data_IF_227676267133
#
_entry.id   IF_227676267133
#
_cell.length_a   1.000
_cell.length_b   1.000
_cell.length_c   1.000
_cell.angle_alpha   90.00
_cell.angle_beta   90.00
_cell.angle_gamma   90.00
#
_symmetry.space_group_name_H-M   'P 1'
#
loop_
_entity.id
_entity.type
_entity.pdbx_description
1 polymer ?
#
# COMPACT_ATOMS: atom_id res chain seq x y z
N UNK A 1 -8.80 -54.70 -54.12
CA UNK A 1 -9.28 -53.89 -52.92
C UNK A 1 -10.14 -52.92 -53.70
N UNK A 2 -11.45 -53.24 -53.21
CA UNK A 2 -12.48 -51.85 -53.16
C UNK A 2 -12.88 -52.11 -51.71
N UNK A 3 -12.43 -50.36 -51.57
CA UNK A 3 -12.78 -49.53 -50.16
C UNK A 3 -14.47 -49.36 -49.85
N UNK A 4 -14.93 -49.66 -48.91
CA UNK A 4 -16.32 -49.47 -48.81
C UNK A 4 -16.41 -48.02 -49.14
N UNK A 5 -17.81 -47.69 -49.78
CA UNK A 5 -18.16 -46.59 -50.09
C UNK A 5 -19.52 -46.27 -49.04
N UNK A 6 -18.90 -45.59 -48.41
CA UNK A 6 -20.07 -44.92 -47.48
C UNK A 6 -21.05 -43.40 -47.70
N UNK A 7 -21.89 -44.14 -47.69
CA UNK A 7 -23.27 -43.30 -47.95
C UNK A 7 -23.15 -41.68 -47.33
N UNK A 8 -23.40 -40.73 -48.07
CA UNK A 8 -23.13 -39.65 -47.53
C UNK A 8 -23.87 -38.70 -46.42
N UNK A 9 -24.70 -39.56 -46.39
CA UNK A 9 -26.22 -39.76 -45.28
C UNK A 9 -25.21 -40.46 -44.00
N UNK A 10 -24.49 -41.46 -44.23
CA UNK A 10 -23.79 -42.19 -42.75
C UNK A 10 -22.47 -41.12 -42.81
N UNK A 11 -22.22 -40.51 -43.34
CA UNK A 11 -20.61 -39.54 -42.96
C UNK A 11 -21.14 -38.35 -42.39
N UNK A 12 -22.80 -37.91 -42.60
CA UNK A 12 -23.16 -36.87 -41.64
C UNK A 12 -23.69 -36.89 -40.78
N UNK A 13 -24.24 -38.00 -40.67
CA UNK A 13 -24.66 -38.78 -39.27
C UNK A 13 -23.64 -38.53 -38.23
N UNK A 14 -22.43 -39.26 -38.57
CA UNK A 14 -21.34 -39.32 -37.68
C UNK A 14 -20.67 -37.68 -37.50
N UNK A 15 -20.83 -37.05 -38.68
CA UNK A 15 -20.60 -35.63 -38.31
C UNK A 15 -21.20 -35.10 -37.29
N UNK A 16 -22.19 -35.31 -37.21
CA UNK A 16 -23.45 -34.54 -35.72
C UNK A 16 -23.06 -35.59 -35.20
N UNK A 17 -22.77 -36.46 -34.65
CA UNK A 17 -22.29 -37.35 -33.55
C UNK A 17 -21.21 -36.68 -32.60
N UNK A 18 -20.19 -36.86 -33.90
CA UNK A 18 -18.67 -36.42 -33.06
C UNK A 18 -19.27 -34.96 -32.69
N UNK A 19 -19.89 -33.90 -33.61
CA UNK A 19 -19.48 -32.47 -33.33
C UNK A 19 -20.51 -32.55 -32.07
N UNK A 20 -21.41 -32.93 -31.96
CA UNK A 20 -22.40 -32.86 -30.53
C UNK A 20 -21.54 -33.66 -29.16
N UNK A 21 -20.72 -34.40 -29.58
CA UNK A 21 -20.01 -35.04 -28.51
C UNK A 21 -18.68 -34.22 -27.78
N UNK A 22 -17.99 -33.72 -29.48
CA UNK A 22 -17.06 -32.40 -29.01
C UNK A 22 -17.94 -31.45 -28.21
N UNK A 23 -19.30 -31.07 -28.15
CA UNK A 23 -20.20 -29.64 -27.67
C UNK A 23 -20.55 -29.95 -26.40
N UNK A 24 -20.32 -31.18 -26.16
CA UNK A 24 -20.61 -32.31 -24.51
C UNK A 24 -19.83 -32.10 -24.09
N UNK A 25 -18.38 -32.79 -24.60
CA UNK A 25 -17.25 -32.48 -23.53
C UNK A 25 -16.83 -31.72 -23.48
N UNK A 26 -17.07 -30.54 -24.47
CA UNK A 26 -16.50 -28.70 -24.25
C UNK A 26 -17.49 -28.05 -23.34
N UNK A 27 -18.46 -28.31 -22.95
CA UNK A 27 -19.48 -28.03 -22.04
C UNK A 27 -19.42 -28.13 -21.24
N UNK A 28 -19.00 -29.88 -21.01
CA UNK A 28 -18.67 -30.31 -19.22
C UNK A 28 -16.78 -29.79 -19.13
N UNK A 29 -16.49 -29.45 -20.10
CA UNK A 29 -15.32 -29.01 -19.28
C UNK A 29 -15.12 -27.15 -19.38
N UNK A 30 -16.12 -26.31 -20.02
CA UNK A 30 -16.40 -25.43 -19.06
C UNK A 30 -16.13 -25.45 -17.20
N UNK A 31 -15.45 -25.39 -16.59
CA UNK A 31 -15.48 -25.19 -15.11
C UNK A 31 -17.31 -24.79 -15.03
N UNK A 32 -17.97 -25.45 -14.44
CA UNK A 32 -18.95 -24.77 -14.01
C UNK A 32 -18.22 -24.09 -12.44
N UNK A 33 -18.30 -23.09 -12.65
CA UNK A 33 -17.92 -21.99 -11.76
C UNK A 33 -18.32 -22.23 -10.02
N UNK A 34 -17.62 -22.65 -9.56
CA UNK A 34 -17.67 -23.21 -8.25
C UNK A 34 -18.51 -21.80 -7.22
N UNK A 35 -19.82 -22.03 -7.57
CA UNK A 35 -20.75 -20.95 -6.81
C UNK A 35 -20.63 -20.78 -5.22
N UNK A 36 -19.77 -20.16 -4.94
CA UNK A 36 -19.44 -19.60 -3.31
C UNK A 36 -18.22 -19.84 -3.15
N UNK A 37 -16.64 -19.80 -3.71
CA UNK A 37 -15.36 -19.18 -3.15
C UNK A 37 -15.59 -17.98 -3.65
N UNK A 38 -15.81 -16.71 -2.27
CA UNK A 38 -16.04 -15.11 -2.81
C UNK A 38 -14.71 -14.52 -3.49
N UNK A 39 -15.25 -13.71 -4.24
CA UNK A 39 -13.96 -12.42 -4.48
C UNK A 39 -12.82 -12.24 -3.69
N UNK A 40 -11.79 -12.40 -3.57
CA UNK A 40 -11.00 -11.45 -2.60
C UNK A 40 -11.42 -10.34 -2.43
N UNK A 41 -10.91 -9.93 -1.27
CA UNK A 41 -11.40 -8.34 -1.87
C UNK A 41 -9.94 -7.47 -1.46
N UNK A 42 -9.39 -6.98 -2.15
CA UNK A 42 -8.22 -6.37 -2.42
C UNK A 42 -8.15 -5.30 -1.56
N UNK A 43 -6.86 -4.96 -0.47
CA UNK A 43 -6.58 -3.52 -0.58
C UNK A 43 -5.38 -3.15 -0.81
N UNK A 44 -5.02 -2.05 -1.49
CA UNK A 44 -3.82 -1.27 -1.48
C UNK A 44 -4.01 -0.32 -0.45
N UNK A 45 -3.14 -0.30 0.79
CA UNK A 45 -2.76 1.03 1.55
C UNK A 45 -1.52 1.65 1.06
N UNK A 46 -1.56 2.63 -0.07
CA UNK A 46 -1.20 3.33 -0.97
C UNK A 46 -0.56 4.23 0.20
N UNK A 47 0.50 4.61 0.22
CA UNK A 47 1.59 5.87 0.49
C UNK A 47 2.65 5.94 -0.12
N UNK A 48 3.41 7.14 0.72
CA UNK A 48 4.92 7.29 0.82
C UNK A 48 5.47 6.80 2.17
N UNK A 49 6.95 6.58 1.85
CA UNK A 49 7.33 6.42 2.86
C UNK A 49 7.73 7.48 4.39
N UNK A 50 7.34 6.42 5.41
CA UNK A 50 7.44 7.46 6.72
C UNK A 50 5.85 8.33 6.70
N UNK A 51 5.31 8.13 5.91
CA UNK A 51 3.61 8.30 6.62
C UNK A 51 3.01 7.72 7.29
N UNK A 52 2.94 6.87 8.42
CA UNK A 52 2.71 5.91 8.99
C UNK A 52 1.63 4.98 8.34
N UNK A 53 2.21 4.22 7.45
CA UNK A 53 1.67 3.07 5.78
C UNK A 53 2.14 2.28 7.20
N UNK A 54 3.24 2.01 7.54
CA UNK A 54 3.34 0.36 8.82
C UNK A 54 2.76 0.07 9.45
N UNK A 55 2.24 1.43 10.30
CA UNK A 55 0.99 1.44 11.63
C UNK A 55 -0.14 0.34 10.63
N UNK A 56 -0.57 1.31 9.80
CA UNK A 56 -2.33 0.87 8.95
C UNK A 56 -1.68 -0.38 8.62
N UNK A 57 -0.82 -0.66 8.01
CA UNK A 57 -0.26 -2.23 7.40
C UNK A 57 -0.31 -3.33 8.44
N UNK A 58 0.01 -2.75 9.52
CA UNK A 58 -0.36 -3.55 10.69
C UNK A 58 -1.32 -3.81 10.89
N UNK A 59 -2.04 -3.21 11.36
CA UNK A 59 -3.32 -2.76 11.74
C UNK A 59 -4.42 -3.92 10.83
N UNK A 60 -4.29 -4.35 9.30
CA UNK A 60 -4.58 -4.83 8.50
C UNK A 60 -4.07 -6.40 8.69
N UNK A 61 -2.81 -6.52 8.90
CA UNK A 61 -1.60 -7.20 8.81
C UNK A 61 -2.78 -8.73 10.28
N UNK A 62 -2.61 -8.14 11.69
CA UNK A 62 -3.37 -8.60 12.78
C UNK A 62 -4.90 -8.87 12.32
N UNK A 63 -5.66 -8.89 11.08
CA UNK A 63 -6.50 -9.75 11.28
C UNK A 63 -6.85 -10.74 10.83
N UNK A 64 -7.80 -11.64 11.29
CA UNK A 64 -7.94 -13.11 11.24
C UNK A 64 -8.14 -13.55 9.46
N UNK A 65 -8.49 -12.73 8.59
CA UNK A 65 -9.22 -13.19 7.98
C UNK A 65 -8.15 -12.21 6.58
N UNK A 66 -7.35 -11.61 7.08
CA UNK A 66 -6.47 -10.59 5.97
C UNK A 66 -4.92 -11.73 5.57
N UNK A 67 -3.90 -11.99 4.47
CA UNK A 67 -3.13 -11.98 4.03
C UNK A 67 -2.55 -10.82 3.79
N UNK A 68 -1.35 -10.63 4.58
CA UNK A 68 -1.15 -9.05 4.26
C UNK A 68 0.62 -9.42 3.60
N UNK A 69 0.73 -8.38 3.05
CA UNK A 69 2.40 -8.30 2.70
C UNK A 69 3.04 -6.88 2.71
N UNK A 70 4.34 -6.69 3.16
CA UNK A 70 4.94 -5.10 3.31
C UNK A 70 5.94 -5.26 2.31
N UNK A 71 5.01 -3.79 1.11
CA UNK A 71 5.74 -3.49 0.35
C UNK A 71 6.74 -4.37 -0.86
N UNK A 72 5.93 -5.39 -1.48
CA UNK A 72 6.42 -6.48 -2.01
C UNK A 72 7.36 -5.82 -3.54
N UNK A 73 7.01 -4.77 -3.88
CA UNK A 73 7.55 -4.13 -5.07
C UNK A 73 9.11 -3.15 -4.55
N UNK A 74 9.61 -3.73 -3.67
CA UNK A 74 10.72 -3.47 -2.63
C UNK A 74 11.11 -4.74 -3.53
N UNK A 75 10.97 -5.73 -3.94
CA UNK A 75 12.12 -6.33 -4.76
C UNK A 75 12.09 -5.72 -6.19
N UNK A 76 11.35 -5.32 -6.72
CA UNK A 76 11.41 -4.61 -8.29
C UNK A 76 12.72 -3.87 -8.01
N UNK A 77 12.37 -2.94 -6.67
CA UNK A 77 13.43 -1.77 -6.97
C UNK A 77 14.85 -2.13 -6.42
N UNK A 78 14.68 -3.05 -5.94
CA UNK A 78 16.22 -3.74 -4.99
C UNK A 78 16.93 -4.59 -6.64
N UNK A 79 16.34 -5.13 -7.64
CA UNK A 79 16.48 -5.97 -8.61
C UNK A 79 17.07 -4.85 -9.90
N UNK A 80 16.23 -4.40 -9.75
CA UNK A 80 16.33 -2.85 -10.97
C UNK A 80 16.88 -1.61 -10.51
N UNK A 81 17.72 -1.43 -9.58
CA UNK A 81 17.85 -0.03 -9.13
C UNK A 81 18.23 1.29 -9.73
N UNK A 82 19.09 0.50 -11.25
CA UNK A 82 19.11 1.59 -12.06
C UNK A 82 18.33 2.36 -12.52
N UNK A 83 17.04 1.92 -12.29
CA UNK A 83 16.23 2.66 -13.25
C UNK A 83 15.56 4.00 -12.07
N UNK A 84 14.86 4.56 -12.76
CA UNK A 84 14.30 5.55 -12.07
C UNK A 84 12.30 5.48 -11.56
N UNK A 85 11.99 5.73 -10.63
CA UNK A 85 10.94 5.58 -10.50
C UNK A 85 9.72 5.26 -11.47
N UNK A 86 9.63 6.37 -12.23
CA UNK A 86 8.46 6.08 -13.49
C UNK A 86 9.06 4.99 -14.63
N UNK A 87 10.36 4.65 -14.68
CA UNK A 87 10.52 3.85 -15.71
C UNK A 87 10.20 1.99 -14.87
N UNK A 88 10.19 1.66 -13.73
CA UNK A 88 9.89 0.57 -13.29
C UNK A 88 8.45 0.77 -12.80
N UNK A 89 7.13 1.70 -13.13
CA UNK A 89 6.07 1.64 -12.57
C UNK A 89 5.48 0.49 -13.26
N UNK A 90 5.46 -0.02 -14.77
CA UNK A 90 5.02 -1.25 -14.66
C UNK A 90 5.30 -2.80 -14.39
N UNK A 91 7.06 -3.31 -14.46
CA UNK A 91 7.27 -4.27 -13.22
C UNK A 91 6.32 -4.00 -12.12
N UNK A 92 6.25 -2.98 -11.41
CA UNK A 92 5.82 -2.83 -9.85
C UNK A 92 4.77 -3.02 -9.90
N UNK A 93 3.46 -2.43 -11.20
CA UNK A 93 2.38 -2.63 -11.54
C UNK A 93 1.89 -4.60 -11.58
N UNK A 94 2.85 -5.03 -12.14
CA UNK A 94 2.84 -6.21 -12.82
C UNK A 94 2.72 -7.33 -11.83
N UNK A 95 3.72 -6.68 -10.62
CA UNK A 95 4.31 -7.70 -9.55
C UNK A 95 2.83 -7.59 -8.91
N UNK A 96 2.53 -6.11 -8.68
CA UNK A 96 1.37 -6.14 -7.29
C UNK A 96 0.05 -6.67 -7.75
N UNK A 97 0.06 -6.67 -9.22
CA UNK A 97 -0.95 -7.08 -9.77
C UNK A 97 -1.19 -9.27 -9.45
N UNK A 98 -0.05 -9.69 -9.68
CA UNK A 98 0.24 -11.27 -9.52
C UNK A 98 0.06 -11.45 -8.23
N UNK A 99 0.82 -10.67 -7.14
CA UNK A 99 0.51 -10.94 -5.80
C UNK A 99 -0.79 -10.79 -5.39
N UNK A 100 -1.63 -9.94 -5.81
CA UNK A 100 -3.01 -9.62 -5.98
C UNK A 100 -3.74 -10.98 -5.79
N UNK A 101 -3.58 -11.38 -7.51
CA UNK A 101 -4.44 -13.05 -7.78
C UNK A 101 -3.75 -14.17 -6.89
N UNK A 102 -2.92 -13.74 -5.96
CA UNK A 102 -2.02 -14.91 -5.21
C UNK A 102 -0.92 -15.84 -6.39
N UNK A 103 -0.80 -15.03 -6.89
CA UNK A 103 0.62 -15.66 -8.35
C UNK A 103 1.87 -14.94 -7.58
N UNK A 104 2.39 -16.35 -6.93
CA UNK A 104 3.86 -15.67 -6.17
C UNK A 104 4.63 -16.04 -7.31
N UNK A 105 4.47 -16.85 -8.20
CA UNK A 105 6.26 -16.92 -9.02
C UNK A 105 6.18 -15.76 -9.49
N UNK A 106 5.43 -14.62 -9.98
CA UNK A 106 6.10 -13.22 -10.57
C UNK A 106 7.56 -13.00 -9.54
N UNK A 107 7.71 -13.32 -8.39
CA UNK A 107 8.90 -13.21 -8.18
C UNK A 107 10.45 -13.71 -8.12
N UNK A 108 10.31 -14.53 -8.87
CA UNK A 108 11.29 -14.99 -10.01
C UNK A 108 12.08 -14.47 -10.86
N UNK A 109 11.61 -13.92 -10.95
CA UNK A 109 12.26 -12.03 -11.96
C UNK A 109 12.86 -11.63 -10.85
N UNK A 110 12.97 -11.58 -9.48
CA UNK A 110 13.34 -10.33 -8.81
C UNK A 110 13.88 -11.15 -7.14
N UNK A 111 14.03 -12.47 -6.76
CA UNK A 111 14.49 -13.02 -6.20
C UNK A 111 15.00 -14.45 -6.68
N UNK A 112 15.89 -14.73 -5.83
CA UNK A 112 16.85 -16.32 -6.09
C UNK A 112 16.20 -17.27 -6.24
N UNK A 113 16.41 -18.32 -7.20
CA UNK A 113 15.34 -19.42 -7.41
C UNK A 113 15.30 -20.63 -5.92
N UNK A 114 16.51 -20.51 -4.92
CA UNK A 114 16.62 -20.92 -4.29
C UNK A 114 16.34 -19.94 -2.95
N UNK A 115 14.89 -19.94 -2.79
CA UNK A 115 14.39 -19.15 -1.27
C UNK A 115 13.51 -19.44 -0.55
N UNK A 116 13.48 -18.98 0.65
CA UNK A 116 12.57 -19.21 2.10
C UNK A 116 11.67 -17.99 1.96
N UNK A 117 10.66 -18.00 2.63
CA UNK A 117 9.53 -17.24 2.84
C UNK A 117 10.57 -15.63 4.16
N UNK A 118 11.63 -15.74 3.82
CA UNK A 118 12.56 -15.13 4.71
C UNK A 118 13.11 -13.95 3.53
N UNK A 119 12.76 -14.32 2.47
CA UNK A 119 13.33 -13.98 1.44
C UNK A 119 12.86 -12.46 0.70
N UNK A 120 10.95 -12.63 1.22
CA UNK A 120 10.33 -11.43 1.25
C UNK A 120 10.94 -9.92 2.36
N UNK A 121 10.71 -9.18 1.59
CA UNK A 121 10.44 -7.83 2.19
C UNK A 121 9.80 -7.88 3.40
N UNK A 122 9.97 -7.70 4.41
CA UNK A 122 9.57 -7.58 5.95
C UNK A 122 8.53 -8.61 6.35
N UNK A 123 8.83 -9.91 5.57
CA UNK A 123 7.68 -11.33 5.22
C UNK A 123 7.37 -11.21 6.77
N UNK A 124 7.97 -11.45 8.37
CA UNK A 124 7.25 -11.72 9.43
C UNK A 124 7.00 -10.58 10.19
N UNK A 125 6.24 -9.62 9.65
CA UNK A 125 5.22 -8.61 10.10
C UNK A 125 3.71 -9.09 9.44
N UNK A 126 3.65 -9.62 8.75
CA UNK A 126 2.55 -10.63 7.68
C UNK A 126 2.22 -11.58 8.77
N UNK A 127 1.00 -11.34 9.62
CA UNK A 127 0.71 -12.94 11.17
C UNK A 127 -0.15 -13.82 10.03
N UNK A 128 -0.15 -14.32 8.46
CA UNK A 128 -1.01 -14.84 7.73
C UNK A 128 0.61 -15.62 7.52
N UNK A 129 1.82 -15.36 8.08
CA UNK A 129 2.87 -16.40 7.23
C UNK A 129 3.73 -16.33 8.34
N UNK A 130 2.99 -16.10 9.73
CA UNK A 130 3.36 -16.47 11.34
C UNK A 130 2.27 -17.40 11.40
N UNK A 131 1.88 -17.83 11.05
CA UNK A 131 0.20 -19.37 11.11
C UNK A 131 0.14 -20.04 10.01
N UNK A 132 -0.56 -20.84 9.95
CA UNK A 132 -0.68 -22.30 9.12
C UNK A 132 -1.47 -21.47 8.00
N UNK A 133 -1.13 -21.74 6.97
CA UNK A 133 -0.16 -23.25 6.84
C UNK A 133 1.00 -22.86 6.77
N UNK A 134 1.48 -22.04 6.56
CA UNK A 134 3.31 -21.38 6.66
C UNK A 134 4.52 -21.74 7.92
N UNK A 135 3.08 -21.09 9.09
CA UNK A 135 4.17 -21.62 10.56
C UNK A 135 2.90 -21.54 11.41
N UNK A 136 3.57 -22.79 12.79
CA UNK A 136 2.68 -22.65 13.72
C UNK A 136 2.76 -21.95 14.92
N UNK A 137 3.86 -20.56 14.73
CA UNK A 137 4.00 -19.47 15.62
C UNK A 137 3.03 -18.56 16.21
N UNK A 138 2.06 -18.83 15.66
CA UNK A 138 0.51 -18.71 15.91
C UNK A 138 -0.55 -18.95 15.22
N UNK A 139 -2.08 -19.37 16.13
CA UNK A 139 -3.02 -19.46 15.68
C UNK A 139 -3.70 -18.20 14.81
N UNK A 140 -4.62 -18.36 13.93
CA UNK A 140 -4.88 -17.82 12.69
C UNK A 140 -5.80 -16.44 13.62
N UNK A 141 -6.41 -16.50 14.50
CA UNK A 141 -7.33 -15.83 15.03
C UNK A 141 -6.11 -14.91 16.31
N UNK A 142 -4.94 -15.12 16.73
CA UNK A 142 -4.36 -14.55 17.65
C UNK A 142 -3.20 -13.51 17.06
N UNK A 143 -3.06 -12.57 17.79
CA UNK A 143 -1.93 -11.74 17.27
C UNK A 143 -0.89 -12.05 17.58
N UNK A 144 -0.05 -11.44 16.77
CA UNK A 144 1.45 -12.11 16.28
C UNK A 144 2.49 -11.00 16.43
N UNK A 145 3.58 -11.49 16.47
CA UNK A 145 4.77 -10.87 16.78
C UNK A 145 6.14 -10.91 16.10
N UNK A 146 6.57 -10.14 15.16
CA UNK A 146 7.87 -10.16 14.60
C UNK A 146 8.84 -10.62 15.37
N UNK A 147 8.98 -10.55 16.51
CA UNK A 147 10.26 -11.12 17.44
C UNK A 147 10.16 -12.40 17.80
N UNK A 148 8.95 -13.15 17.67
CA UNK A 148 8.78 -14.58 18.31
C UNK A 148 8.89 -15.35 16.50
N UNK A 149 8.24 -14.37 15.57
CA UNK A 149 7.92 -15.27 13.95
C UNK A 149 9.39 -15.46 13.27
N UNK A 150 9.75 -14.36 13.25
CA UNK A 150 11.08 -14.11 12.85
C UNK A 150 12.15 -15.61 13.01
N UNK A 151 12.06 -15.86 14.36
CA UNK A 151 13.51 -16.98 14.63
C UNK A 151 13.12 -17.96 14.15
N UNK A 152 11.46 -18.30 14.79
CA UNK A 152 10.78 -19.77 13.97
C UNK A 152 10.24 -19.73 12.78
N UNK A 153 10.25 -18.99 11.75
CA UNK A 153 9.63 -18.98 10.63
C UNK A 153 10.29 -19.18 9.50
N UNK A 154 11.34 -18.52 9.54
CA UNK A 154 12.12 -18.06 8.71
C UNK A 154 12.88 -19.07 7.23
N UNK A 155 12.40 -20.18 7.76
CA UNK A 155 13.33 -21.19 6.82
C UNK A 155 11.86 -21.84 6.22
N UNK A 156 10.83 -21.20 6.81
CA UNK A 156 9.67 -22.10 5.86
C UNK A 156 9.88 -21.80 3.93
N UNK A 157 9.53 -22.98 3.34
CA UNK A 157 8.96 -23.00 2.19
C UNK A 157 8.66 -21.72 1.23
N UNK A 158 9.30 -21.32 0.47
CA UNK A 158 8.76 -19.74 -0.56
C UNK A 158 6.82 -20.19 -1.07
N UNK A 159 6.78 -21.50 -1.45
CA UNK A 159 5.53 -22.11 -2.23
C UNK A 159 4.46 -21.81 -1.03
N UNK A 160 4.98 -21.66 0.65
CA UNK A 160 3.68 -21.57 1.28
C UNK A 160 2.94 -20.14 1.33
N UNK A 161 3.63 -19.35 0.46
CA UNK A 161 2.80 -17.95 0.38
C UNK A 161 1.78 -18.15 -0.06
N UNK A 162 2.01 -18.87 -1.25
CA UNK A 162 0.98 -18.91 -2.07
C UNK A 162 -0.69 -19.44 -1.77
N UNK A 163 -0.39 -20.74 -1.15
CA UNK A 163 -1.43 -21.75 -0.22
C UNK A 163 -1.93 -20.19 0.67
N UNK A 164 -1.01 -19.79 1.53
CA UNK A 164 -1.50 -18.68 2.47
C UNK A 164 -2.34 -17.99 2.14
N UNK A 165 -2.03 -16.92 1.07
CA UNK A 165 -2.43 -15.98 0.31
C UNK A 165 -3.68 -16.50 -0.22
N UNK A 166 -4.65 -17.96 -0.87
CA UNK A 166 -5.42 -18.11 -1.20
C UNK A 166 -6.26 -18.65 -0.27
N UNK A 167 -6.09 -18.78 0.76
CA UNK A 167 -6.66 -18.97 2.21
C UNK A 167 -7.51 -18.10 2.65
N UNK A 168 -6.97 -16.64 2.75
CA UNK A 168 -7.17 -15.67 3.54
C UNK A 168 -8.61 -14.84 2.36
N UNK A 169 -9.74 -14.28 3.32
CA UNK A 169 -10.48 -13.36 2.32
C UNK A 169 -10.29 -12.47 1.85
N UNK A 170 -9.38 -11.72 2.22
CA UNK A 170 -8.68 -10.02 2.08
C UNK A 170 -7.08 -10.21 1.51
N UNK A 171 -6.62 -9.61 0.54
CA UNK A 171 -5.61 -9.54 0.24
C UNK A 171 -4.75 -8.67 0.09
N UNK A 172 -4.09 -7.56 1.39
CA UNK A 172 -3.66 -6.49 1.32
C UNK A 172 -2.20 -6.68 1.38
N UNK A 173 -1.90 -5.37 0.56
CA UNK A 173 -0.70 -4.64 0.00
C UNK A 173 -0.39 -3.49 0.80
N UNK A 174 1.25 -3.42 1.36
CA UNK A 174 0.94 -1.94 1.81
C UNK A 174 2.02 -1.52 0.33
N UNK A 175 2.13 -0.33 0.12
CA UNK A 175 2.72 0.09 -1.09
C UNK A 175 3.61 1.37 -0.87
N UNK A 176 4.71 2.16 -1.01
CA UNK A 176 5.26 3.23 -1.16
C UNK A 176 5.46 3.75 -2.50
N UNK A 177 5.79 2.80 -3.41
CA UNK A 177 6.44 3.07 -4.63
C UNK A 177 5.18 3.56 -5.83
N UNK A 178 4.17 3.83 -6.04
CA UNK A 178 3.34 4.08 -6.41
C UNK A 178 3.75 5.99 -6.56
N UNK A 179 3.75 6.61 -7.32
CA UNK A 179 3.81 8.25 -7.37
C UNK A 179 2.57 9.30 -8.07
N UNK A 180 1.55 8.02 -8.89
CA UNK A 180 0.68 8.56 -9.52
C UNK A 180 -0.50 7.16 -9.88
N UNK A 181 -2.06 7.98 -9.44
CA UNK A 181 -2.83 6.89 -9.36
C UNK A 181 -3.23 6.40 -10.80
N UNK A 182 -2.85 7.34 -11.89
CA UNK A 182 -3.03 6.83 -13.52
C UNK A 182 -2.34 5.06 -13.39
N UNK A 183 -1.29 5.05 -12.89
CA UNK A 183 -0.45 3.99 -13.00
C UNK A 183 -1.19 2.70 -12.84
N UNK A 184 -2.29 2.99 -11.73
CA UNK A 184 -2.99 1.96 -10.85
C UNK A 184 -4.62 1.38 -11.58
N UNK A 185 -4.87 2.41 -12.87
CA UNK A 185 -6.25 2.51 -13.29
C UNK A 185 -6.49 0.89 -14.52
N UNK A 186 -5.35 0.48 -14.60
CA UNK A 186 -5.37 -1.04 -15.03
C UNK A 186 -5.65 -1.99 -13.96
N UNK A 187 -5.00 -2.05 -12.91
CA UNK A 187 -5.88 -3.19 -11.64
C UNK A 187 -7.19 -2.42 -11.32
N UNK A 188 -7.33 -1.57 -11.43
CA UNK A 188 -8.84 -1.06 -10.67
C UNK A 188 -10.17 -1.18 -12.18
N UNK A 189 -9.52 -1.24 -13.10
CA UNK A 189 -10.47 -2.09 -14.58
C UNK A 189 -10.49 -3.07 -14.10
N UNK A 190 -9.66 -3.90 -13.46
CA UNK A 190 -9.08 -5.54 -14.23
C UNK A 190 -10.55 -6.49 -13.53
N UNK A 191 -11.17 -6.97 -14.14
CA UNK A 191 -12.33 -7.35 -13.26
C UNK A 191 -11.89 -9.02 -12.46
N UNK A 192 -11.07 -9.06 -12.45
CA UNK A 192 -10.33 -10.17 -11.59
C UNK A 192 -10.08 -9.78 -10.13
N UNK A 193 -10.13 -8.32 -9.92
CA UNK A 193 -9.87 -7.68 -9.12
C UNK A 193 -10.96 -6.50 -8.37
N UNK A 194 -11.25 -7.22 -7.08
CA UNK A 194 -12.07 -6.27 -6.28
C UNK A 194 -10.80 -5.45 -5.59
N UNK A 195 -10.59 -4.34 -6.34
CA UNK A 195 -8.98 -3.72 -5.85
C UNK A 195 -9.66 -2.56 -4.84
N UNK A 196 -9.61 -2.32 -3.52
CA UNK A 196 -9.96 -0.92 -2.78
C UNK A 196 -8.78 -0.51 -2.48
N UNK A 197 -8.70 1.14 -2.35
CA UNK A 197 -7.21 1.89 -2.40
C UNK A 197 -7.61 2.44 -0.77
N UNK A 198 -6.66 2.69 -0.04
CA UNK A 198 -6.67 3.55 0.81
C UNK A 198 -5.54 4.20 1.03
N UNK A 199 -5.42 5.38 0.68
CA UNK A 199 -4.53 6.37 0.45
C UNK A 199 -3.99 7.07 1.76
N UNK A 200 -2.84 6.72 2.16
CA UNK A 200 -2.88 7.24 3.30
C UNK A 200 -1.71 8.68 3.10
N UNK A 201 -2.13 9.81 3.63
CA UNK A 201 -1.17 10.99 4.03
C UNK A 201 -0.63 11.66 4.87
N UNK A 202 0.34 12.36 5.04
CA UNK A 202 1.26 12.90 6.51
C UNK A 202 1.74 14.23 6.07
N UNK A 203 1.50 14.91 7.35
CA UNK A 203 1.92 15.98 7.08
C UNK A 203 3.32 15.70 6.75
N UNK A 204 4.12 16.48 5.56
CA UNK A 204 5.13 16.66 4.87
C UNK A 204 6.51 17.07 6.11
N UNK A 205 5.92 18.21 6.87
CA UNK A 205 6.32 18.75 7.98
C UNK A 205 7.12 17.44 8.88
N UNK A 206 6.26 16.64 9.25
CA UNK A 206 6.79 14.93 10.22
C UNK A 206 6.68 14.10 8.95
N UNK A 207 6.77 14.13 7.82
CA UNK A 207 7.80 13.07 6.97
C UNK A 207 9.33 13.87 6.72
N UNK A 208 9.72 14.95 6.67
CA UNK A 208 10.65 15.12 6.85
C UNK A 208 11.60 14.45 7.97
N UNK A 209 10.90 15.23 9.54
CA UNK A 209 11.38 14.63 10.59
C UNK A 209 11.55 13.02 11.05
N UNK A 210 10.78 12.42 10.10
CA UNK A 210 10.68 10.83 10.46
C UNK A 210 12.03 10.86 9.28
N UNK A 211 12.16 11.18 8.46
CA UNK A 211 13.50 10.96 7.18
C UNK A 211 14.88 10.95 7.16
N UNK A 212 14.87 12.26 8.15
CA UNK A 212 16.01 12.56 9.07
C UNK A 212 16.66 11.27 9.79
N UNK A 213 15.70 11.20 10.45
CA UNK A 213 16.09 9.35 11.19
C UNK A 213 16.70 8.27 10.42
N UNK A 214 15.56 8.49 9.49
CA UNK A 214 16.10 6.69 8.52
C UNK A 214 16.98 6.98 6.85
N UNK A 215 17.92 8.04 7.01
CA UNK A 215 18.19 8.76 5.70
C UNK A 215 19.29 7.68 5.16
N UNK A 216 19.82 6.62 6.16
CA UNK A 216 20.77 5.81 5.38
C UNK A 216 20.15 4.56 4.79
N UNK A 217 19.13 4.03 5.77
CA UNK A 217 17.92 3.25 5.26
C UNK A 217 17.25 3.21 3.64
N UNK A 218 17.15 4.64 3.43
CA UNK A 218 16.75 5.22 2.40
C UNK A 218 17.20 5.70 1.38
N UNK A 219 18.52 5.80 1.40
CA UNK A 219 19.27 6.23 0.59
C UNK A 219 19.33 5.41 -0.98
N UNK A 220 19.10 4.63 -1.31
CA UNK A 220 18.35 3.64 -2.00
C UNK A 220 17.31 4.22 -2.74
N UNK A 221 16.22 4.05 -2.31
CA UNK A 221 14.87 4.69 -2.41
C UNK A 221 15.41 6.25 -3.00
N UNK A 222 15.96 6.85 -2.53
CA UNK A 222 16.08 8.25 -3.00
C UNK A 222 16.76 8.78 -3.97
N UNK A 223 17.61 7.64 -4.85
CA UNK A 223 18.22 7.69 -5.73
C UNK A 223 17.26 7.37 -6.65
N UNK A 224 16.79 6.63 -6.37
CA UNK A 224 15.54 6.17 -7.33
C UNK A 224 14.54 6.95 -8.17
N UNK A 225 13.72 7.77 -7.00
CA UNK A 225 13.30 8.68 -6.48
C UNK A 225 13.70 9.76 -7.71
N UNK A 226 15.30 10.28 -7.20
CA UNK A 226 15.72 11.54 -8.00
C UNK A 226 16.08 10.65 -9.41
N UNK A 227 16.20 10.17 -9.80
CA UNK A 227 17.02 9.17 -11.33
C UNK A 227 18.13 9.54 -11.29
N UNK A 228 19.07 8.78 -10.72
CA UNK A 228 20.43 9.35 -10.04
C UNK A 228 21.38 8.25 -10.67
N UNK A 229 20.86 7.41 -11.59
CA UNK A 229 21.06 6.39 -12.02
C UNK A 229 21.81 5.06 -11.00
N UNK A 230 21.46 4.52 -10.26
CA UNK A 230 21.76 3.84 -9.09
C UNK A 230 22.64 4.34 -8.31
N UNK A 231 23.28 5.79 -8.12
CA UNK A 231 23.90 6.24 -7.24
C UNK A 231 23.05 6.72 -5.50
N UNK A 232 23.34 5.83 -4.67
CA UNK A 232 22.63 6.23 -3.16
C UNK A 232 23.04 7.69 -2.96
N UNK A 233 21.18 8.19 -2.55
CA UNK A 233 21.33 9.50 -1.56
C UNK A 233 21.32 9.82 -0.46
N UNK A 234 22.29 9.84 0.61
CA UNK A 234 21.60 9.86 1.83
C UNK A 234 21.57 11.46 2.13
N UNK A 235 22.24 12.31 1.77
CA UNK A 235 21.49 13.81 1.69
C UNK A 235 21.29 14.35 0.86
N UNK A 236 20.06 15.63 1.24
CA UNK A 236 19.50 15.73 0.06
C UNK A 236 18.81 17.57 0.92
N UNK A 237 19.86 17.91 0.55
CA UNK A 237 19.73 19.32 1.16
C UNK A 237 18.76 20.26 0.45
N UNK A 238 18.35 20.19 -0.27
CA UNK A 238 17.18 20.94 -1.14
C UNK A 238 16.01 20.50 -1.26
N UNK A 239 15.74 19.08 -0.62
CA UNK A 239 14.52 18.18 -0.16
C UNK A 239 14.16 18.16 -1.24
N UNK A 240 14.62 18.01 -2.27
CA UNK A 240 14.22 17.31 -3.92
C UNK A 240 13.06 16.28 -3.53
N UNK A 241 13.43 15.20 -2.62
CA UNK A 241 12.56 13.64 -2.09
C UNK A 241 11.25 14.06 -1.51
N UNK A 242 11.57 15.18 -0.61
CA UNK A 242 10.20 15.91 0.25
C UNK A 242 9.07 16.28 -0.82
N UNK A 243 9.95 17.30 -1.51
CA UNK A 243 9.05 17.71 -2.48
C UNK A 243 8.26 16.94 -3.50
N UNK A 244 9.05 15.63 -4.12
CA UNK A 244 8.51 14.68 -4.65
C UNK A 244 7.13 14.27 -4.10
N UNK A 245 7.65 13.88 -2.87
CA UNK A 245 6.76 12.95 -2.16
C UNK A 245 5.51 13.88 -1.91
N UNK A 246 5.48 15.19 -1.49
CA UNK A 246 4.68 16.52 -2.01
C UNK A 246 3.38 16.11 -2.84
N UNK A 247 4.46 16.38 -4.17
CA UNK A 247 3.71 16.40 -5.61
C UNK A 247 3.21 15.13 -5.65
N UNK A 248 3.38 13.94 -5.64
CA UNK A 248 3.12 12.62 -5.64
C UNK A 248 1.75 12.60 -4.73
N UNK A 249 1.91 12.62 -3.78
CA UNK A 249 0.14 13.04 -2.95
C UNK A 249 -0.59 14.07 -3.55
N UNK A 250 -0.41 15.03 -3.66
CA UNK A 250 -1.16 16.14 -4.62
C UNK A 250 -1.54 15.66 -6.27
N UNK A 251 -0.92 14.43 -6.80
CA UNK A 251 -1.08 14.10 -8.44
C UNK A 251 -2.45 13.19 -7.64
N UNK A 252 -1.95 12.34 -6.71
CA UNK A 252 -3.10 10.97 -6.59
C UNK A 252 -4.26 11.74 -5.93
N UNK A 253 -4.16 12.40 -5.26
CA UNK A 253 -5.43 12.96 -4.47
C UNK A 253 -6.41 13.55 -5.44
N UNK A 254 -5.66 14.81 -6.47
CA UNK A 254 -6.16 15.38 -7.68
C UNK A 254 -7.28 14.11 -8.39
N UNK A 255 -6.19 13.14 -8.82
CA UNK A 255 -7.00 12.09 -9.85
C UNK A 255 -7.81 11.48 -8.91
N UNK A 256 -7.98 11.38 -7.70
CA UNK A 256 -8.88 10.46 -6.84
C UNK A 256 -10.43 11.67 -6.17
N UNK A 257 -10.71 12.55 -6.30
CA UNK A 257 -10.91 13.35 -5.91
C UNK A 257 -11.61 14.87 -6.98
N UNK A 258 -10.62 15.48 -7.60
CA UNK A 258 -11.23 16.07 -8.60
C UNK A 258 -11.93 15.34 -9.82
N UNK A 259 -13.20 15.24 -10.16
CA UNK A 259 -14.18 14.10 -10.95
C UNK A 259 -13.43 12.96 -11.17
N UNK A 260 -13.93 12.18 -10.03
CA UNK A 260 -12.75 10.94 -10.33
C UNK A 260 -13.40 10.14 -11.60
N UNK A 261 -12.26 9.00 -12.17
CA UNK A 261 -13.21 8.00 -13.08
C UNK A 261 -14.13 7.27 -12.38
N UNK A 262 -15.60 6.93 -13.15
CA UNK A 262 -16.60 6.19 -12.36
C UNK A 262 -16.16 5.09 -12.08
N UNK A 263 -14.83 3.88 -12.23
CA UNK A 263 -14.29 2.87 -11.88
C UNK A 263 -13.53 3.01 -10.50
N UNK A 264 -13.74 4.35 -10.08
CA UNK A 264 -13.10 4.67 -8.96
C UNK A 264 -13.95 4.69 -7.86
N UNK A 265 -15.22 5.12 -8.17
CA UNK A 265 -16.47 5.20 -7.07
C UNK A 265 -16.13 4.08 -6.12
N UNK A 266 -16.33 4.38 -4.63
CA UNK A 266 -16.42 3.40 -3.69
C UNK A 266 -15.11 2.76 -3.35
N UNK A 267 -14.36 2.67 -4.68
CA UNK A 267 -13.09 2.03 -4.23
C UNK A 267 -11.66 2.86 -3.94
N UNK A 268 -11.91 4.20 -3.40
CA UNK A 268 -10.65 4.78 -2.93
C UNK A 268 -11.22 5.99 -1.86
N UNK A 269 -10.32 5.36 -0.45
CA UNK A 269 -10.69 6.26 0.52
C UNK A 269 -9.71 7.12 1.11
N UNK A 270 -9.26 8.54 1.12
CA UNK A 270 -7.83 9.09 1.54
C UNK A 270 -8.27 9.43 3.03
N UNK A 271 -7.02 9.32 3.58
CA UNK A 271 -6.88 8.91 5.14
C UNK A 271 -5.43 9.88 5.45
N UNK A 272 -5.54 10.89 6.86
CA UNK A 272 -4.43 11.70 7.36
C UNK A 272 -4.29 10.87 8.42
N UNK A 273 -2.96 10.02 8.25
CA UNK A 273 -2.19 9.51 9.68
C UNK A 273 -2.48 10.50 11.11
N UNK A 274 -2.81 11.68 11.18
CA UNK A 274 -3.15 12.71 12.07
C UNK A 274 -4.52 12.36 12.81
N UNK A 275 -4.97 12.54 11.70
CA UNK A 275 -6.62 11.74 12.15
C UNK A 275 -6.78 10.61 12.86
N UNK A 276 -6.14 9.40 12.34
CA UNK A 276 -5.75 8.17 12.52
C UNK A 276 -5.26 8.10 13.70
N UNK A 277 -4.44 8.98 14.32
CA UNK A 277 -3.54 9.36 15.25
C UNK A 277 -4.28 9.82 16.47
N UNK A 278 -4.93 11.09 16.41
CA UNK A 278 -6.00 11.65 17.41
C UNK A 278 -7.29 10.68 17.68
N UNK A 279 -7.85 9.86 16.93
CA UNK A 279 -9.11 9.08 17.33
C UNK A 279 -8.95 7.59 16.49
N UNK A 280 -7.97 6.76 16.78
CA UNK A 280 -7.22 5.75 15.93
C UNK A 280 -8.81 4.31 16.55
N UNK A 281 -9.51 4.57 17.29
CA UNK A 281 -10.52 3.25 17.11
C UNK A 281 -11.77 3.82 15.85
N UNK A 282 -12.17 4.81 16.10
CA UNK A 282 -12.77 5.04 14.97
C UNK A 282 -12.66 5.44 13.54
N UNK A 283 -11.39 6.02 13.33
CA UNK A 283 -10.72 5.71 11.71
C UNK A 283 -10.66 4.28 11.22
N UNK A 284 -9.92 3.17 12.30
CA UNK A 284 -9.91 2.09 11.68
C UNK A 284 -11.63 1.17 11.74
N UNK A 285 -12.45 1.94 12.94
CA UNK A 285 -13.59 0.88 12.13
C UNK A 285 -14.21 1.36 10.99
N UNK A 286 -13.75 2.84 10.37
CA UNK A 286 -14.87 3.22 9.48
C UNK A 286 -13.42 2.40 7.82
N UNK A 287 -12.42 2.41 8.45
CA UNK A 287 -11.26 1.46 7.25
C UNK A 287 -12.00 0.29 7.34
N UNK A 288 -12.34 -0.14 8.11
CA UNK A 288 -12.19 -1.86 8.15
C UNK A 288 -13.96 -1.94 7.17
N UNK A 289 -14.58 -0.95 7.91
CA UNK A 289 -16.16 -0.82 6.85
C UNK A 289 -15.65 -0.53 5.44
N UNK A 290 -14.67 0.52 5.36
CA UNK A 290 -14.61 0.69 3.71
C UNK A 290 -14.07 -0.77 2.76
N UNK A 291 -13.29 -1.52 3.43
CA UNK A 291 -12.87 -2.66 2.72
C UNK A 291 -13.69 -4.03 3.52
N UNK A 292 -14.91 -3.93 4.14
CA UNK A 292 -15.81 -5.22 4.40
C UNK A 292 -15.08 -6.07 5.50
N UNK A 293 -14.40 -5.48 6.45
CA UNK A 293 -13.86 -6.11 7.75
C UNK A 293 -14.63 -5.98 8.11
N UNK A 294 -14.93 -6.77 9.53
CA UNK A 294 -15.31 -6.46 10.87
C UNK A 294 -14.09 -6.17 12.46
N UNK A 295 -14.42 -4.99 12.87
CA UNK A 295 -13.30 -4.88 14.10
C UNK A 295 -13.51 -6.43 15.19
N UNK A 296 -12.19 -6.91 15.64
CA UNK A 296 -12.80 -7.64 16.83
C UNK A 296 -12.37 -6.83 18.21
N UNK A 297 -12.96 -7.72 19.04
CA UNK A 297 -12.67 -7.12 20.51
C UNK A 297 -11.13 -6.70 20.78
N UNK A 298 -10.42 -8.40 20.69
CA UNK A 298 -9.23 -8.59 20.96
C UNK A 298 -8.02 -7.28 19.89
N UNK A 299 -8.74 -7.23 18.66
CA UNK A 299 -7.94 -6.36 17.74
C UNK A 299 -8.21 -4.41 18.69
N UNK A 300 -9.41 -4.68 18.71
CA UNK A 300 -9.61 -3.15 19.78
C UNK A 300 -8.90 -3.33 20.83
N UNK A 301 -8.54 -4.20 21.51
CA UNK A 301 -7.64 -3.81 22.60
C UNK A 301 -5.69 -3.46 21.79
N UNK A 302 -5.74 -4.63 21.47
CA UNK A 302 -4.48 -4.33 20.43
C UNK A 302 -4.12 -2.98 20.03
N UNK A 303 -5.40 -2.51 19.18
CA UNK A 303 -4.81 -1.10 18.54
C UNK A 303 -4.54 0.04 19.74
N UNK A 304 -6.01 -0.43 20.99
CA UNK A 304 -5.47 0.69 22.30
C UNK A 304 -4.19 1.02 22.54
N UNK A 305 -3.71 -0.19 23.16
CA UNK A 305 -2.73 -0.35 23.47
C UNK A 305 -1.44 -0.48 22.71
N UNK A 306 -1.22 -0.48 21.27
CA UNK A 306 -0.28 -0.14 20.97
C UNK A 306 -0.52 1.59 20.24
N UNK A 307 -1.30 2.52 20.04
CA UNK A 307 -1.74 3.48 19.84
C UNK A 307 -1.46 4.90 21.42
N UNK A 308 -1.40 3.94 22.45
CA UNK A 308 -1.58 4.53 23.67
C UNK A 308 0.17 4.00 24.70
N UNK A 309 0.74 3.76 24.16
CA UNK A 309 2.29 3.59 24.52
C UNK A 309 3.12 4.78 25.35
N UNK A 310 3.92 4.58 25.63
CA UNK A 310 4.51 5.61 26.56
C UNK A 310 5.44 6.14 25.55
N UNK A 311 5.33 7.30 25.09
CA UNK A 311 6.50 8.40 24.38
C UNK A 311 6.66 8.32 22.54
N UNK A 312 7.16 8.73 22.34
CA UNK A 312 7.51 8.21 20.43
C UNK A 312 8.09 7.60 20.33
N UNK A 313 9.12 6.54 20.84
CA UNK A 313 9.97 5.33 20.94
C UNK A 313 11.44 5.55 20.66
N UNK A 314 12.19 4.74 21.05
CA UNK A 314 13.69 5.24 20.60
C UNK A 314 14.03 5.02 18.88
N UNK A 315 15.15 5.99 18.44
CA UNK A 315 15.78 6.02 17.14
C UNK A 315 16.18 4.42 16.15
N UNK A 316 16.44 3.49 17.03
CA UNK A 316 16.97 2.21 16.73
C UNK A 316 15.57 1.21 15.99
N UNK A 317 13.89 2.23 16.65
CA UNK A 317 12.60 1.88 16.48
C UNK A 317 12.27 2.20 14.97
N UNK A 318 12.82 3.35 14.14
CA UNK A 318 12.52 4.05 13.52
C UNK A 318 11.83 3.50 12.71
N UNK A 319 12.18 1.89 12.57
CA UNK A 319 10.78 0.90 10.94
C UNK A 319 10.30 -0.19 11.66
N UNK A 320 10.13 -0.14 13.44
CA UNK A 320 9.51 -0.75 14.12
C UNK A 320 8.01 -0.04 14.23
N UNK A 321 6.70 -1.36 13.84
CA UNK A 321 5.44 -0.95 14.77
C UNK A 321 5.34 -1.07 16.29
N UNK A 322 6.21 -0.24 17.43
CA UNK A 322 5.68 -0.65 18.39
C UNK A 322 5.17 -0.20 19.27
N UNK A 323 4.50 -0.07 20.44
CA UNK A 323 3.86 0.87 21.56
C UNK A 323 4.05 1.97 21.69
N UNK A 324 3.27 3.23 21.02
CA UNK A 324 4.06 4.57 21.20
C UNK A 324 2.80 4.86 21.10
N UNK A 325 3.15 7.15 22.37
CA UNK A 325 2.08 7.44 22.04
C UNK A 325 1.08 8.08 20.55
N UNK A 326 0.63 7.90 19.66
CA UNK A 326 0.35 8.10 18.70
C UNK A 326 0.42 9.95 18.08
N UNK A 327 -0.45 9.79 19.11
CA UNK A 327 -0.25 11.66 19.30
C UNK A 327 0.88 12.85 19.51
N UNK A 328 1.63 11.60 20.06
CA UNK A 328 2.80 12.97 20.55
C UNK A 328 4.03 12.15 19.45
N UNK A 329 3.69 11.30 18.47
CA UNK A 329 4.79 10.96 17.62
C UNK A 329 3.94 11.79 16.38
N UNK A 330 3.14 12.15 16.35
CA UNK A 330 2.23 12.90 14.96
C UNK A 330 2.91 14.04 15.10
N UNK A 331 3.36 14.61 16.38
CA UNK A 331 3.55 16.07 16.65
C UNK A 331 4.71 16.82 16.92
N UNK A 332 5.74 15.51 16.89
CA UNK A 332 6.86 15.37 17.18
C UNK A 332 7.75 16.79 16.60
N UNK A 333 7.21 16.71 15.45
CA UNK A 333 8.13 17.54 14.17
C UNK A 333 8.10 19.20 14.87
N UNK A 334 7.35 19.52 15.42
CA UNK A 334 6.87 21.08 15.80
C UNK A 334 7.68 21.26 17.29
N UNK A 335 8.27 20.69 18.09
CA UNK A 335 9.45 20.87 18.88
C UNK A 335 11.09 20.46 18.49
N UNK A 336 11.09 19.33 17.65
CA UNK A 336 12.55 18.93 17.51
C UNK A 336 13.13 19.58 15.60
N UNK A 337 12.20 19.95 14.59
CA UNK A 337 13.02 20.72 13.77
C UNK A 337 13.36 22.04 13.69
N UNK A 338 14.34 22.43 13.59
CA UNK A 338 14.53 24.08 13.56
C UNK A 338 13.45 24.65 12.27
N UNK A 339 12.48 25.96 12.87
CA UNK A 339 11.43 26.57 12.40
C UNK A 339 12.44 26.97 10.58
N UNK A 340 13.34 27.49 10.54
CA UNK A 340 13.72 27.44 9.01
C UNK A 340 13.93 26.08 8.09
N UNK A 341 13.95 25.34 8.52
CA UNK A 341 13.77 24.16 8.19
C UNK A 341 12.02 23.67 7.34
N UNK A 342 11.34 23.96 9.01
CA UNK A 342 10.33 24.01 8.72
C UNK A 342 9.17 25.28 7.35
N UNK A 343 9.76 26.18 7.65
CA UNK A 343 9.34 27.12 6.83
C UNK A 343 9.46 26.73 5.14
N UNK A 344 10.83 25.69 5.25
CA UNK A 344 11.78 25.83 3.37
C UNK A 344 10.48 24.55 3.35
N UNK A 345 9.92 23.70 4.07
CA UNK A 345 9.13 22.79 3.47
C UNK A 345 7.53 22.81 3.00
N UNK A 346 7.21 24.44 4.26
CA UNK A 346 5.73 25.40 3.54
C UNK A 346 5.87 25.47 2.19
N UNK A 347 7.08 25.94 1.81
CA UNK A 347 7.73 26.63 0.82
C UNK A 347 7.23 25.20 -0.19
N UNK A 348 7.90 24.67 -0.35
CA UNK A 348 8.37 23.25 -0.98
C UNK A 348 6.47 22.57 -1.22
N UNK A 349 5.62 22.27 -0.41
CA UNK A 349 4.56 21.42 -0.11
C UNK A 349 3.80 22.70 0.16
N UNK A 350 3.58 23.97 -0.19
CA UNK A 350 2.57 24.56 -0.11
C UNK A 350 1.10 24.10 -0.44
N UNK A 351 1.11 23.82 -1.88
CA UNK A 351 -0.41 22.84 -2.68
C UNK A 351 -0.51 21.53 -1.92
N UNK A 352 0.34 20.60 -1.12
CA UNK A 352 -0.08 19.40 -0.55
C UNK A 352 -0.40 19.91 0.66
N UNK A 353 -0.13 20.98 1.74
CA UNK A 353 -0.58 21.50 2.91
C UNK A 353 -2.22 21.76 2.81
N UNK A 354 -1.96 22.99 1.67
CA UNK A 354 -3.32 22.90 1.33
C UNK A 354 -4.48 22.70 0.84
N UNK A 355 -4.15 21.63 -0.12
CA UNK A 355 -5.25 20.29 -0.21
C UNK A 355 -5.89 19.21 0.97
N UNK A 356 -4.52 18.61 1.44
CA UNK A 356 -4.59 17.74 2.41
C UNK A 356 -5.60 18.37 3.86
N UNK A 357 -5.28 19.58 3.79
CA UNK A 357 -6.22 20.29 5.16
C UNK A 357 -5.17 20.60 6.14
N UNK A 358 -3.37 20.89 6.35
CA UNK A 358 -2.81 21.27 6.64
C UNK A 358 -2.38 22.62 6.94
N UNK A 359 -2.75 23.64 7.98
CA UNK A 359 -2.50 24.39 8.42
C UNK A 359 -0.54 25.17 8.56
N UNK A 360 0.29 26.09 7.64
CA UNK A 360 0.96 26.63 7.59
C UNK A 360 1.48 27.36 9.14
N UNK A 361 2.46 27.28 9.85
CA UNK A 361 2.93 28.15 10.93
C UNK A 361 3.43 29.16 10.48
N UNK A 362 3.68 30.40 10.78
CA UNK A 362 4.30 31.54 10.60
C UNK A 362 5.36 31.99 11.19
N UNK A 363 5.61 31.19 12.77
CA UNK A 363 6.76 31.57 13.69
C UNK A 363 6.90 30.60 14.52
N UNK A 364 8.42 30.35 15.19
CA UNK A 364 8.45 29.13 15.96
C UNK A 364 7.83 29.45 17.12
N UNK A 365 6.88 30.16 17.37
CA UNK A 365 5.68 30.33 18.55
C UNK A 365 4.45 29.21 17.91
N UNK A 366 4.12 29.87 17.12
CA UNK A 366 3.30 28.96 16.28
C UNK A 366 3.67 27.62 16.35
N UNK A 367 4.79 27.24 15.81
CA UNK A 367 4.76 25.78 15.20
C UNK A 367 5.80 25.13 17.10
N UNK A 368 5.38 25.46 18.18
CA UNK A 368 5.78 25.39 19.34
C UNK A 368 4.50 25.21 20.25
N UNK A 369 3.33 25.91 19.94
CA UNK A 369 2.45 25.86 20.66
C UNK A 369 1.18 24.69 20.16
N UNK A 370 1.63 23.78 21.27
CA UNK A 370 0.55 22.30 20.61
C UNK A 370 -0.94 22.58 21.09
N UNK A 371 -1.23 23.91 21.55
CA UNK A 371 -2.59 24.34 21.44
C UNK A 371 -3.26 24.59 20.32
N UNK A 372 -2.35 25.17 19.28
CA UNK A 372 -2.44 25.63 17.68
C UNK A 372 -2.83 24.31 16.98
N UNK A 373 -4.22 23.94 16.89
CA UNK A 373 -4.26 22.67 16.17
C UNK A 373 -4.41 23.27 14.64
N UNK A 374 -3.59 22.50 13.97
CA UNK A 374 -3.08 22.65 12.41
C UNK A 374 -3.86 21.76 11.42
N UNK A 375 -4.86 20.92 11.56
CA UNK A 375 -5.63 20.15 11.05
C UNK A 375 -6.83 20.88 10.36
N UNK A 376 -6.84 21.52 9.42
CA UNK A 376 -8.67 21.82 8.72
C UNK A 376 -9.49 21.08 8.48
N UNK A 377 -10.75 20.99 9.03
CA UNK A 377 -11.66 20.53 8.24
C UNK A 377 -11.72 19.88 6.93
N UNK A 378 -11.72 18.29 6.86
CA UNK A 378 -11.91 17.95 5.36
C UNK A 378 -13.39 18.34 4.90
N UNK A 379 -13.27 19.53 3.90
CA UNK A 379 -14.52 19.53 3.31
C UNK A 379 -14.48 19.38 2.00
N UNK A 380 -15.00 18.83 0.87
CA UNK A 380 -15.04 18.44 -0.35
C UNK A 380 -15.55 19.59 -1.50
N UNK A 381 -15.57 20.87 -0.82
CA UNK A 381 -16.15 22.04 -1.58
C UNK A 381 -15.31 23.25 -1.76
N UNK A 382 -14.05 23.50 -1.40
CA UNK A 382 -13.52 24.29 -1.50
C UNK A 382 -12.08 24.73 -1.73
N UNK A 383 -11.71 24.26 -2.67
CA UNK A 383 -10.50 24.08 -4.03
C UNK A 383 -11.16 24.93 -4.92
N UNK A 384 -10.10 26.07 -5.22
CA UNK A 384 -10.17 26.93 -6.45
C UNK A 384 -9.12 27.58 -6.32
N UNK A 385 -8.22 27.05 -7.54
CA UNK A 385 -6.86 27.45 -7.97
C UNK A 385 -6.74 28.95 -7.99
N UNK A 386 -5.48 29.55 -7.23
CA UNK A 386 -5.12 31.05 -8.16
C UNK A 386 -3.64 30.54 -8.77
N UNK A 387 -4.45 30.82 -10.38
CA UNK A 387 -4.04 30.42 -11.80
C UNK A 387 -2.89 31.31 -11.45
N UNK A 388 -1.56 31.29 -12.61
CA UNK A 388 -0.66 31.85 -12.51
C UNK A 388 -0.78 32.86 -13.72
N UNK A 389 -1.82 33.25 -13.90
CA UNK A 389 -2.02 34.26 -15.19
C UNK A 389 -2.83 35.29 -14.77
N UNK A 390 -3.06 36.02 -13.29
CA UNK A 390 -3.64 37.23 -13.10
C UNK A 390 -2.43 38.03 -13.31
N UNK A 391 -2.45 39.12 -14.44
CA UNK A 391 -2.15 39.78 -15.12
C UNK A 391 -1.45 40.81 -13.92
N UNK A 392 -0.13 41.30 -13.90
CA UNK A 392 0.22 42.69 -13.07
C UNK A 392 -0.54 43.08 -14.13
N UNK A 393 -1.28 44.67 -12.73
CA UNK A 393 -1.68 45.74 -13.74
C UNK A 393 -0.56 47.15 -13.80
N UNK A 394 -0.09 47.05 -14.99
CA UNK A 394 0.25 48.20 -15.44
C UNK A 394 -0.27 49.27 -14.66
N UNK A 395 0.81 50.23 -14.76
CA UNK A 395 1.15 51.90 -14.62
C UNK A 395 -0.40 52.36 -14.43
#
# INVERSE_FOLDING_TARGET
MRLPRFSSTVMLSLLMVQTGILVFLVSRQLPSSPAGRGEHVHVLVLSSWRSGSSFVGQIFSQHPDVFYLMEPAWHVWDALSQGSAPALHMAVRDLIRSVFLCDMDVFDAYLPWRRNISDLFQWAVSRALCSPPVCDAFARGNISSEEVCKPLCATRPFGLVQEACSSYSHVVLKEVRFFNLQVLYPLLKDPALNLRIVHLVRDPRAVLRSREQTAKALARDNGIVLGTNGTWVEADPRLRVVSEVCRSHVRIAEAALHKPPPFLQDRYRLVRYEDLARDPLTVIRELYAFTGLGLTPQLQTWIHNITHGSGPGARREAFKTTSRDALSVSQAWRHTLPFAKIRRVQELCGGALQLLGYRSVHSELEQRDLSLDLLLPRGMDSFKWASSTDKQPES
#
